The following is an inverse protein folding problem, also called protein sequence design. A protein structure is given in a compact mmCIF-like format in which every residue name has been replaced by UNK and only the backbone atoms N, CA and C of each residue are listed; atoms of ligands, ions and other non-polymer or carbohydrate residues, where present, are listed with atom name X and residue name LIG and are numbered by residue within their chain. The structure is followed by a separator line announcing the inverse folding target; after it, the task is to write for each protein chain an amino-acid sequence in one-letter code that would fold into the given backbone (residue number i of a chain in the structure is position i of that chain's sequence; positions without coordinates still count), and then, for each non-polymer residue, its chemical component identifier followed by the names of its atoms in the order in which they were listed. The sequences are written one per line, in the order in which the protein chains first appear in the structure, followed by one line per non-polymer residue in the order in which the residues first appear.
data_IF_665582862486
#
_entry.id   IF_665582862486
#
_cell.length_a   1.000
_cell.length_b   1.000
_cell.length_c   1.000
_cell.angle_alpha   90.00
_cell.angle_beta   90.00
_cell.angle_gamma   90.00
#
_symmetry.space_group_name_H-M   'P 1'
#
loop_
_entity.id
_entity.type
_entity.pdbx_description
1 polymer ?
#
# COMPACT_ATOMS: atom_id res chain seq x y z
N UNK A 1 -41.91 10.52 26.30
CA UNK A 1 -41.19 11.70 26.70
C UNK A 1 -42.11 13.33 26.14
N UNK A 2 -41.86 13.25 25.33
CA UNK A 2 -42.68 14.50 24.50
C UNK A 2 -44.05 14.65 24.97
N UNK A 3 -44.96 13.64 24.97
CA UNK A 3 -46.03 13.43 25.20
C UNK A 3 -46.87 13.64 26.91
N UNK A 4 -45.72 13.30 27.74
CA UNK A 4 -46.09 13.02 29.19
C UNK A 4 -45.69 14.49 29.80
N UNK A 5 -44.79 15.48 29.27
CA UNK A 5 -44.67 17.06 29.64
C UNK A 5 -46.08 17.80 29.53
N UNK A 6 -46.32 18.05 30.27
CA UNK A 6 -47.64 18.87 30.48
C UNK A 6 -46.74 20.30 30.37
N UNK A 7 -47.35 21.48 30.70
CA UNK A 7 -47.00 22.58 30.14
C UNK A 7 -45.74 22.99 31.07
N UNK A 8 -44.70 21.97 31.67
CA UNK A 8 -43.08 22.60 32.00
C UNK A 8 -42.53 22.30 31.23
N UNK A 9 -42.24 23.87 30.83
CA UNK A 9 -41.14 24.53 29.92
C UNK A 9 -39.39 24.00 30.28
N UNK A 10 -39.60 23.16 31.45
CA UNK A 10 -38.23 22.96 31.88
C UNK A 10 -37.76 21.49 31.20
N UNK A 11 -38.96 20.56 31.73
CA UNK A 11 -38.72 19.49 31.36
C UNK A 11 -39.30 19.20 29.54
N UNK A 12 -39.68 20.42 29.19
CA UNK A 12 -39.01 20.57 27.23
C UNK A 12 -37.96 20.50 26.82
N UNK A 13 -37.33 21.21 27.30
CA UNK A 13 -35.60 22.08 27.44
C UNK A 13 -34.88 21.12 27.37
N UNK A 14 -35.71 20.44 28.39
CA UNK A 14 -34.10 19.04 28.88
C UNK A 14 -34.79 17.95 27.93
N UNK A 15 -35.85 17.88 27.65
CA UNK A 15 -36.10 16.62 26.40
C UNK A 15 -35.49 16.60 24.75
N UNK A 16 -35.87 18.20 25.03
CA UNK A 16 -34.81 19.01 23.47
C UNK A 16 -33.48 18.75 23.61
N UNK A 17 -33.00 19.30 24.87
CA UNK A 17 -31.36 18.61 24.73
C UNK A 17 -30.73 17.16 24.50
N UNK A 18 -31.06 16.50 25.45
CA UNK A 18 -31.50 14.76 24.87
C UNK A 18 -31.61 14.36 23.64
N UNK A 19 -32.57 15.03 23.10
CA UNK A 19 -33.15 14.75 21.60
C UNK A 19 -31.84 15.23 20.62
N UNK A 20 -31.10 16.28 20.57
CA UNK A 20 -29.97 16.59 19.99
C UNK A 20 -29.24 15.93 20.46
N UNK A 21 -28.35 15.45 22.01
CA UNK A 21 -27.52 14.53 21.78
C UNK A 21 -27.45 13.16 21.28
N UNK A 22 -28.70 12.86 21.34
CA UNK A 22 -29.26 11.20 20.88
C UNK A 22 -28.81 11.58 18.93
N UNK A 23 -29.39 12.45 18.58
CA UNK A 23 -29.67 12.80 17.04
C UNK A 23 -27.79 12.73 16.83
N UNK A 24 -26.92 13.24 17.41
CA UNK A 24 -25.87 13.36 17.26
C UNK A 24 -25.09 11.70 17.38
N UNK A 25 -25.46 10.91 18.48
CA UNK A 25 -24.66 9.90 18.77
C UNK A 25 -25.34 9.25 17.65
N UNK A 26 -26.49 8.99 16.58
CA UNK A 26 -26.80 8.41 15.73
C UNK A 26 -26.15 8.46 14.51
N UNK A 27 -26.05 10.22 14.31
CA UNK A 27 -25.26 10.04 12.98
C UNK A 27 -23.60 9.57 13.15
N UNK A 28 -23.14 9.77 14.05
CA UNK A 28 -21.96 9.19 14.54
C UNK A 28 -21.95 7.85 14.03
N UNK A 29 -22.72 7.06 14.97
CA UNK A 29 -23.25 5.63 14.53
C UNK A 29 -23.63 5.12 13.48
N UNK A 30 -24.14 6.01 12.56
CA UNK A 30 -24.61 5.57 11.59
C UNK A 30 -23.47 5.57 10.47
N UNK A 31 -22.57 6.63 10.36
CA UNK A 31 -21.32 7.01 9.53
C UNK A 31 -20.49 5.43 9.95
N UNK A 32 -20.21 5.25 11.04
CA UNK A 32 -18.91 4.03 11.71
C UNK A 32 -19.64 2.89 11.19
N UNK A 33 -20.98 2.66 10.66
CA UNK A 33 -22.00 1.35 10.41
C UNK A 33 -21.41 1.74 8.61
N UNK A 34 -21.44 2.59 8.06
CA UNK A 34 -21.20 2.88 6.53
C UNK A 34 -19.94 2.15 6.33
N UNK A 35 -18.38 2.72 7.17
CA UNK A 35 -17.55 2.29 7.46
C UNK A 35 -17.64 0.60 7.45
N UNK A 36 -17.67 0.25 8.33
CA UNK A 36 -17.57 -1.61 8.58
C UNK A 36 -18.35 -2.27 7.78
N UNK A 37 -19.58 -1.67 6.79
CA UNK A 37 -20.02 -2.16 5.84
C UNK A 37 -19.09 -2.40 4.11
N UNK A 38 -18.09 -1.51 4.34
CA UNK A 38 -17.19 -1.29 2.93
C UNK A 38 -16.72 -2.93 2.51
N UNK A 39 -16.85 -3.08 1.54
CA UNK A 39 -16.19 -4.64 1.54
C UNK A 39 -14.77 -4.32 1.62
N UNK A 40 -14.47 -5.37 2.43
CA UNK A 40 -12.54 -5.47 2.47
C UNK A 40 -11.88 -6.27 1.70
N UNK A 41 -10.52 -5.67 1.49
CA UNK A 41 -10.28 -6.34 -0.02
C UNK A 41 -9.24 -7.86 0.66
N UNK A 42 -9.52 -8.86 0.20
CA UNK A 42 -8.79 -10.09 1.21
C UNK A 42 -7.19 -10.39 1.02
N UNK A 43 -7.17 -9.38 0.68
CA UNK A 43 -5.44 -9.77 0.14
C UNK A 43 -4.98 -8.56 1.54
N UNK A 44 -5.75 -7.50 1.87
CA UNK A 44 -5.33 -6.84 2.93
C UNK A 44 -4.92 -6.81 4.16
N UNK A 45 -4.69 -8.23 4.81
CA UNK A 45 -4.18 -9.08 5.74
C UNK A 45 -2.86 -9.61 5.25
N UNK A 46 -2.35 -9.60 4.35
CA UNK A 46 -1.33 -10.59 3.74
C UNK A 46 -0.41 -9.95 3.68
N UNK A 47 0.76 -10.37 3.80
CA UNK A 47 2.30 -9.59 3.50
C UNK A 47 2.52 -9.37 1.94
N UNK A 48 3.53 -8.31 2.24
CA UNK A 48 3.87 -7.58 0.38
C UNK A 48 5.21 -7.73 0.03
N UNK A 49 5.51 -7.97 -0.93
CA UNK A 49 6.47 -7.47 -1.87
C UNK A 49 6.96 -6.28 -2.26
N UNK A 50 7.69 -5.66 -1.80
CA UNK A 50 8.04 -4.56 -2.35
C UNK A 50 9.22 -4.33 -3.16
N UNK A 51 8.87 -3.79 -4.32
CA UNK A 51 10.18 -3.58 -5.19
C UNK A 51 10.41 -2.36 -5.73
N UNK A 52 11.63 -1.47 -5.58
CA UNK A 52 11.77 -0.23 -5.60
C UNK A 52 13.14 0.00 -7.01
N UNK A 53 12.96 0.29 -8.34
CA UNK A 53 13.41 0.37 -8.86
C UNK A 53 13.66 1.64 -9.71
N UNK A 54 15.57 1.98 -9.46
CA UNK A 54 15.14 3.38 -10.24
C UNK A 54 14.97 3.74 -11.51
N UNK A 55 14.53 4.49 -11.92
CA UNK A 55 13.54 5.25 -13.28
C UNK A 55 14.70 6.15 -14.12
N UNK A 56 14.16 7.40 -14.69
CA UNK A 56 14.39 8.13 -15.40
C UNK A 56 15.24 9.33 -14.15
N UNK A 57 16.91 9.73 -14.65
CA UNK A 57 17.33 10.51 -13.75
C UNK A 57 19.24 9.94 -13.97
N UNK A 58 19.82 8.97 -14.81
CA UNK A 58 20.73 7.96 -14.13
C UNK A 58 21.54 7.52 -12.55
N UNK A 59 22.18 8.16 -12.44
CA UNK A 59 23.07 7.99 -10.65
C UNK A 59 22.13 8.54 -9.97
N UNK A 60 21.59 9.83 -10.23
CA UNK A 60 20.86 10.73 -9.33
C UNK A 60 19.45 9.34 -8.79
N UNK A 61 19.44 8.62 -9.99
CA UNK A 61 17.83 8.04 -9.72
C UNK A 61 18.17 6.46 -8.71
N UNK A 62 19.12 6.16 -8.78
CA UNK A 62 20.07 5.48 -7.93
C UNK A 62 20.07 5.84 -6.85
N UNK A 63 20.08 6.75 -6.59
CA UNK A 63 20.58 7.16 -5.29
C UNK A 63 19.35 7.65 -4.48
N UNK A 64 18.33 8.33 -5.38
CA UNK A 64 17.04 8.69 -4.76
C UNK A 64 16.31 7.31 -4.04
N UNK A 65 16.31 6.04 -5.26
CA UNK A 65 15.78 4.22 -4.95
C UNK A 65 16.20 4.36 -3.83
N UNK A 66 17.43 4.65 -3.18
CA UNK A 66 18.73 4.25 -1.67
C UNK A 66 17.94 5.62 -0.81
N UNK A 67 17.11 6.37 -0.92
CA UNK A 67 16.92 7.31 -0.22
C UNK A 67 15.47 6.65 0.23
N UNK A 68 14.68 6.55 -0.68
CA UNK A 68 13.20 5.46 -0.78
C UNK A 68 13.23 4.39 0.33
N UNK A 69 13.90 3.15 -0.26
CA UNK A 69 14.63 2.12 0.64
C UNK A 69 14.76 2.62 2.11
N UNK A 70 15.66 3.51 3.04
CA UNK A 70 15.97 4.09 4.28
C UNK A 70 14.42 4.74 4.56
N UNK A 71 13.60 5.06 3.81
CA UNK A 71 12.49 5.98 4.11
C UNK A 71 11.52 5.02 4.35
N UNK A 72 10.82 3.97 3.69
CA UNK A 72 10.45 2.48 3.84
C UNK A 72 10.83 1.38 5.02
N UNK A 73 12.19 1.24 5.11
CA UNK A 73 12.86 0.63 6.07
C UNK A 73 12.20 1.49 7.81
N UNK A 74 12.93 2.74 7.93
CA UNK A 74 12.34 3.60 9.14
C UNK A 74 10.91 3.27 9.11
N UNK A 75 10.05 3.60 8.02
CA UNK A 75 8.78 3.56 8.51
C UNK A 75 8.41 1.97 8.94
N UNK A 76 8.69 0.98 8.36
CA UNK A 76 8.60 -0.26 8.85
C UNK A 76 9.00 -0.54 9.93
N UNK A 77 9.81 -0.39 10.25
CA UNK A 77 10.49 -0.30 12.01
C UNK A 77 9.82 0.14 12.71
N UNK A 78 9.16 1.89 12.92
CA UNK A 78 7.99 1.96 13.58
C UNK A 78 6.78 1.23 13.66
N UNK A 79 6.11 0.58 12.65
CA UNK A 79 4.91 -0.10 12.81
C UNK A 79 5.47 -1.51 13.32
N UNK A 80 6.76 -2.03 13.56
CA UNK A 80 7.18 -3.60 13.97
C UNK A 80 7.14 -4.19 13.09
N UNK A 81 6.66 -4.01 11.53
CA UNK A 81 7.27 -5.05 10.72
C UNK A 81 8.59 -5.76 10.74
N UNK A 82 8.53 -7.05 9.97
CA UNK A 82 9.40 -7.76 9.77
C UNK A 82 9.81 -6.94 8.54
N UNK A 83 11.53 -6.97 8.06
CA UNK A 83 11.77 -6.58 6.98
C UNK A 83 12.96 -7.27 6.43
N UNK A 84 13.15 -8.00 5.53
CA UNK A 84 14.00 -8.83 4.79
C UNK A 84 14.18 -8.08 2.72
N UNK A 85 15.52 -8.30 3.04
CA UNK A 85 15.88 -8.06 1.11
C UNK A 85 16.11 -9.60 1.11
N UNK A 86 15.39 -9.37 -0.21
CA UNK A 86 15.38 -10.43 -1.10
C UNK A 86 16.34 -10.59 -2.85
N UNK A 87 16.32 -9.50 -2.71
CA UNK A 87 17.31 -9.28 -3.78
C UNK A 87 17.51 -7.48 -4.03
N UNK A 88 18.93 -7.33 -4.39
CA UNK A 88 19.45 -5.90 -4.91
C UNK A 88 20.70 -6.13 -5.84
N UNK A 89 20.31 -4.95 -6.44
CA UNK A 89 21.55 -4.38 -7.38
C UNK A 89 21.48 -3.02 -7.38
N UNK A 90 22.96 -2.71 -6.55
CA UNK A 90 23.92 -1.38 -6.33
C UNK A 90 23.69 -0.89 -7.66
N UNK A 91 23.66 0.77 -7.75
CA UNK A 91 24.23 1.52 -8.64
C UNK A 91 25.84 1.87 -8.63
N UNK A 92 26.20 2.22 -9.86
CA UNK A 92 27.84 2.45 -10.12
C UNK A 92 28.19 3.51 -9.62
N UNK A 93 27.35 4.03 -8.74
CA UNK A 93 27.46 5.76 -8.05
C UNK A 93 26.94 5.62 -6.66
N UNK A 94 26.92 4.47 -6.26
CA UNK A 94 25.95 4.33 -5.12
C UNK A 94 24.54 4.26 -5.27
N UNK A 95 23.74 4.02 -4.09
CA UNK A 95 22.70 3.60 -4.02
C UNK A 95 21.67 2.29 -5.07
N UNK A 96 20.60 2.16 -5.37
CA UNK A 96 20.47 0.86 -5.91
C UNK A 96 19.58 1.24 -7.10
N UNK A 97 19.95 0.49 -8.29
CA UNK A 97 19.11 0.20 -9.86
C UNK A 97 17.91 -0.42 -8.98
N UNK A 98 17.94 -1.81 -8.34
CA UNK A 98 16.75 -2.45 -8.37
C UNK A 98 16.89 -2.76 -7.19
N UNK A 99 16.00 -2.76 -6.27
CA UNK A 99 15.76 -3.23 -4.57
C UNK A 99 14.42 -4.28 -4.38
N UNK A 100 14.62 -5.91 -4.22
CA UNK A 100 13.34 -6.27 -3.71
C UNK A 100 13.79 -6.29 -2.42
N UNK A 101 12.08 -6.00 -1.38
CA UNK A 101 11.75 -6.69 -0.13
C UNK A 101 11.06 -7.13 0.33
N UNK A 102 10.59 -8.21 1.56
CA UNK A 102 9.85 -8.62 1.66
C UNK A 102 9.35 -8.17 2.91
N UNK A 103 7.91 -8.26 3.23
CA UNK A 103 7.56 -7.08 4.27
C UNK A 103 6.42 -8.21 4.89
N UNK A 104 6.87 -8.83 6.37
CA UNK A 104 5.98 -9.48 6.81
C UNK A 104 5.60 -8.73 7.93
N UNK A 105 3.89 -8.67 8.19
CA UNK A 105 3.21 -8.11 9.73
C UNK A 105 2.00 -8.34 9.41
N UNK A 106 1.14 -7.63 10.30
CA UNK A 106 -0.18 -7.39 10.64
C UNK A 106 -1.03 -6.02 9.22
N UNK A 107 -1.23 -6.70 8.53
CA UNK A 107 -2.33 -5.33 7.61
C UNK A 107 -1.21 -4.75 6.82
N UNK A 108 -0.23 -5.48 6.47
CA UNK A 108 0.90 -4.52 5.93
C UNK A 108 0.20 -4.18 4.16
N UNK A 109 -0.10 -5.11 3.33
CA UNK A 109 -0.60 -4.93 2.22
C UNK A 109 -1.51 -3.64 2.21
N UNK A 110 -2.41 -3.28 3.35
CA UNK A 110 -3.80 -2.67 3.52
C UNK A 110 -2.54 -1.35 3.37
N UNK A 111 -2.14 -1.06 4.02
CA UNK A 111 -1.46 0.69 4.33
C UNK A 111 -0.14 0.43 2.86
N UNK A 112 0.73 -0.18 2.84
CA UNK A 112 1.61 -0.14 1.39
C UNK A 112 0.80 0.07 -0.03
N UNK A 113 -0.61 -0.61 -0.24
CA UNK A 113 -0.74 -0.69 -1.63
C UNK A 113 -0.98 0.42 -2.42
N UNK A 114 -1.25 2.00 -1.15
CA UNK A 114 -1.55 3.45 -1.91
C UNK A 114 0.01 3.47 -2.33
N UNK A 115 1.32 3.27 -2.17
CA UNK A 115 2.55 3.93 -1.84
C UNK A 115 2.76 3.08 -3.76
N UNK A 116 2.15 2.27 -4.31
CA UNK A 116 2.50 1.86 -5.49
C UNK A 116 1.99 2.50 -6.58
N UNK A 117 3.18 2.87 -7.71
CA UNK A 117 3.13 4.12 -8.51
C UNK A 117 5.06 4.25 -8.56
N UNK A 118 4.62 5.87 -9.61
CA UNK A 118 5.82 6.38 -9.87
C UNK A 118 6.50 7.55 -8.79
N UNK A 119 7.26 7.50 -8.27
CA UNK A 119 7.50 8.61 -7.17
C UNK A 119 8.60 9.48 -7.99
N UNK A 120 8.19 10.54 -7.87
CA UNK A 120 9.16 11.82 -8.81
C UNK A 120 9.97 13.00 -7.48
N UNK A 121 11.04 12.99 -7.86
CA UNK A 121 12.08 13.89 -6.97
C UNK A 121 12.33 14.97 -7.77
N UNK A 122 12.45 16.60 -7.15
CA UNK A 122 12.90 17.54 -8.47
C UNK A 122 13.63 18.51 -6.93
N UNK A 123 15.48 17.96 -6.94
CA UNK A 123 16.34 18.33 -5.68
C UNK A 123 17.23 18.38 -6.61
N UNK A 124 18.66 19.51 -5.97
CA UNK A 124 20.12 19.45 -6.22
C UNK A 124 20.49 18.36 -6.23
N UNK A 125 20.90 17.20 -6.98
CA UNK A 125 22.08 16.27 -6.76
C UNK A 125 23.11 16.41 -6.14
N UNK A 126 23.67 15.38 -4.99
CA UNK A 126 24.84 15.32 -4.23
C UNK A 126 26.07 15.62 -5.59
N UNK A 127 25.85 14.83 -6.60
CA UNK A 127 26.73 14.96 -7.89
C UNK A 127 26.86 16.11 -8.56
N UNK A 128 25.94 16.89 -8.48
CA UNK A 128 26.07 18.40 -9.29
C UNK A 128 26.66 19.21 -8.87
N UNK A 129 28.03 19.82 -9.25
CA UNK A 129 28.54 20.80 -8.74
C UNK A 129 28.42 22.20 -9.25
N UNK A 130 27.34 22.21 -10.40
CA UNK A 130 26.67 23.45 -10.90
C UNK A 130 25.56 23.77 -9.68
N UNK A 131 24.96 23.66 -8.84
CA UNK A 131 23.51 23.42 -8.11
C UNK A 131 22.05 23.40 -9.04
N UNK A 132 22.38 23.47 -10.09
CA UNK A 132 20.74 22.99 -10.86
C UNK A 132 20.22 21.76 -10.34
N UNK A 133 19.25 21.98 -10.12
CA UNK A 133 17.89 21.22 -10.01
C UNK A 133 17.77 20.15 -11.13
N UNK A 134 17.74 18.99 -10.83
CA UNK A 134 17.52 17.80 -11.72
C UNK A 134 16.03 17.19 -11.01
N UNK A 135 15.48 16.52 -12.17
CA UNK A 135 14.20 15.43 -11.96
C UNK A 135 14.97 14.28 -11.68
N UNK A 136 14.74 13.43 -11.20
CA UNK A 136 14.73 12.12 -10.89
C UNK A 136 13.46 10.94 -10.36
N UNK A 137 13.29 9.93 -11.06
CA UNK A 137 12.13 9.04 -11.03
C UNK A 137 12.60 7.87 -10.43
N UNK A 138 11.76 7.28 -9.36
CA UNK A 138 11.80 5.64 -9.17
C UNK A 138 10.53 5.27 -9.34
N UNK A 139 10.25 4.04 -9.45
CA UNK A 139 9.20 3.22 -9.58
C UNK A 139 9.05 1.92 -8.27
N UNK A 140 7.36 2.60 -7.35
CA UNK A 140 7.75 1.64 -6.38
C UNK A 140 6.29 0.45 -7.07
N UNK A 141 6.98 -0.80 -7.06
CA UNK A 141 5.77 -2.15 -6.65
C UNK A 141 5.58 -2.99 -5.56
N UNK A 142 4.07 -2.86 -5.54
CA UNK A 142 3.83 -3.39 -4.05
C UNK A 142 2.63 -4.76 -4.97
N UNK A 143 3.22 -6.24 -4.41
CA UNK A 143 2.66 -6.90 -4.43
C UNK A 143 2.49 -7.92 -3.52
N UNK A 144 1.01 -8.34 -3.03
CA UNK A 144 0.39 -9.61 -2.18
C UNK A 144 1.36 -10.58 -2.24
N UNK A 145 1.79 -11.20 -1.32
CA UNK A 145 2.38 -12.69 -1.17
C UNK A 145 1.15 -13.07 -1.39
N UNK A 146 1.51 -14.15 -2.94
CA UNK A 146 0.37 -14.89 -3.28
C UNK A 146 0.55 -16.60 -2.44
N UNK A 147 -0.21 -17.13 -2.56
CA UNK A 147 -0.35 -18.54 -2.21
C UNK A 147 0.06 -19.48 -2.79
N UNK A 148 0.98 -20.87 -2.93
CA UNK A 148 1.38 -21.53 -3.69
C UNK A 148 0.23 -22.44 -4.51
N UNK A 149 -0.20 -22.17 -5.70
CA UNK A 149 -1.01 -22.50 -6.40
C UNK A 149 -0.91 -24.11 -6.95
N UNK A 150 -1.17 -24.77 -6.47
CA UNK A 150 -1.16 -26.23 -6.78
C UNK A 150 -1.44 -26.72 -7.98
N UNK A 151 -0.71 -25.94 -9.00
CA UNK A 151 -1.10 -26.50 -10.75
C UNK A 151 -1.20 -28.16 -10.92
N UNK A 152 -2.33 -28.46 -11.10
CA UNK A 152 -2.89 -29.88 -11.43
C UNK A 152 -2.62 -29.96 -12.77
N UNK A 153 -1.20 -30.43 -13.63
CA UNK A 153 -1.61 -30.29 -15.20
C UNK A 153 -2.05 -31.55 -15.44
N UNK A 154 -2.89 -31.82 -15.49
CA UNK A 154 -3.87 -33.14 -16.20
C UNK A 154 -3.10 -33.55 -17.36
N UNK A 155 -3.44 -35.49 -17.67
CA UNK A 155 -2.82 -35.67 -18.29
C UNK A 155 -3.30 -35.05 -20.16
N UNK A 156 -4.58 -34.67 -19.85
CA UNK A 156 -5.56 -34.15 -21.09
C UNK A 156 -4.14 -32.90 -21.79
N UNK A 157 -4.04 -32.02 -21.21
CA UNK A 157 -3.63 -30.89 -21.12
C UNK A 157 -2.06 -31.08 -21.42
N UNK A 158 -1.01 -32.30 -21.70
CA UNK A 158 0.35 -32.30 -21.82
C UNK A 158 -0.33 -33.29 -23.79
N UNK A 159 -1.06 -33.82 -23.79
CA UNK A 159 -1.61 -34.57 -25.05
C UNK A 159 -1.80 -32.84 -26.15
N UNK A 160 -2.00 -32.55 -25.38
CA UNK A 160 -2.62 -30.99 -26.57
C UNK A 160 -1.37 -30.11 -27.12
N UNK A 161 -0.06 -30.08 -26.07
CA UNK A 161 1.07 -29.57 -26.48
C UNK A 161 1.46 -30.26 -27.44
N UNK A 162 1.73 -31.45 -27.33
CA UNK A 162 2.02 -32.34 -28.21
C UNK A 162 1.74 -32.45 -29.48
N UNK A 163 0.38 -32.49 -30.04
CA UNK A 163 -0.35 -32.00 -31.06
C UNK A 163 0.28 -30.83 -31.90
N UNK A 164 0.10 -29.52 -31.02
CA UNK A 164 0.29 -28.84 -31.63
C UNK A 164 1.63 -28.36 -31.98
N UNK A 165 2.86 -28.75 -31.11
CA UNK A 165 3.89 -29.31 -31.80
C UNK A 165 5.03 -30.00 -32.98
N UNK A 166 3.96 -30.98 -33.08
CA UNK A 166 4.27 -32.17 -34.09
C UNK A 166 3.24 -31.56 -35.69
N UNK A 167 2.72 -30.54 -35.81
CA UNK A 167 2.66 -29.67 -37.04
C UNK A 167 2.76 -28.48 -37.71
N UNK A 168 3.71 -28.48 -36.76
CA UNK A 168 4.83 -27.22 -37.80
C UNK A 168 6.23 -27.51 -38.10
N UNK A 169 6.13 -28.93 -38.44
CA UNK A 169 7.06 -29.49 -39.15
C UNK A 169 6.67 -29.75 -40.94
#
# INVERSE_FOLDING_TARGET
MFQDAGDDTEMREMARSEMKEIEARMEVLENDIKVLLLPRDPNDDRNCMLEIRAGTGGSEANIFAGDLLDVYRKYMANEGWQVSIMDSSPGDDGGYKNVVLEVKGDKVYSKLKWEAGVHRVQRVPATETQGRVHTSTATVAIMPECDEVDVKIGRCNLVYWIFFSSSCS
#
